data_IF_490768161825
#
_entry.id   IF_490768161825
#
_cell.length_a   1.000
_cell.length_b   1.000
_cell.length_c   1.000
_cell.angle_alpha   90.00
_cell.angle_beta   90.00
_cell.angle_gamma   90.00
#
_symmetry.space_group_name_H-M   'P 1'
#
loop_
_entity.id
_entity.type
_entity.pdbx_description
1 polymer ?
#
# COMPACT_ATOMS: atom_id res chain seq x y z
N UNK A 1 17.35 -23.79 16.15
CA UNK A 1 16.66 -22.86 16.20
C UNK A 1 16.86 -21.69 16.03
N UNK A 2 16.50 -20.81 14.33
CA UNK A 2 17.46 -20.11 14.17
C UNK A 2 16.66 -18.63 15.02
N UNK A 3 17.37 -17.44 15.38
CA UNK A 3 17.26 -16.99 16.56
C UNK A 3 15.75 -16.10 15.75
N UNK A 4 14.94 -15.56 16.24
CA UNK A 4 13.85 -15.08 15.59
C UNK A 4 13.95 -13.87 15.87
N UNK A 5 15.23 -13.01 16.57
CA UNK A 5 15.74 -11.51 16.64
C UNK A 5 15.88 -11.22 15.25
N UNK A 6 16.99 -12.68 14.84
CA UNK A 6 17.55 -11.94 13.16
C UNK A 6 16.58 -12.10 12.45
N UNK A 7 15.97 -12.79 11.86
CA UNK A 7 15.35 -12.90 11.01
C UNK A 7 14.13 -11.51 10.66
N UNK A 8 13.53 -10.83 11.26
CA UNK A 8 13.32 -10.16 11.70
C UNK A 8 13.77 -8.76 10.95
N UNK A 9 15.00 -8.42 12.05
CA UNK A 9 16.46 -7.62 11.43
C UNK A 9 16.52 -7.52 9.45
N UNK A 10 16.59 -8.97 9.57
CA UNK A 10 17.26 -9.56 8.12
C UNK A 10 16.26 -8.88 7.39
N UNK A 11 15.18 -9.48 7.39
CA UNK A 11 13.79 -8.39 6.44
C UNK A 11 13.53 -6.78 6.63
N UNK A 12 13.87 -6.26 7.72
CA UNK A 12 13.77 -4.83 7.81
C UNK A 12 14.61 -4.38 7.25
N UNK A 13 16.05 -4.77 7.11
CA UNK A 13 17.38 -5.03 6.29
C UNK A 13 17.03 -5.09 4.77
N UNK A 14 16.41 -5.81 4.92
CA UNK A 14 16.17 -6.05 3.20
C UNK A 14 14.95 -5.07 2.76
N UNK A 15 14.17 -4.37 3.20
CA UNK A 15 13.55 -3.28 2.50
C UNK A 15 14.56 -2.15 2.15
N UNK A 16 14.53 -1.73 0.66
CA UNK A 16 15.11 -0.94 0.05
C UNK A 16 16.70 -0.59 1.06
N UNK A 17 17.61 -1.51 -0.12
CA UNK A 17 19.18 -1.79 0.87
C UNK A 17 19.80 -0.52 0.42
N UNK A 18 19.55 0.10 -0.65
CA UNK A 18 20.02 1.54 -1.00
C UNK A 18 19.92 2.51 -0.37
N UNK A 19 19.29 2.55 0.36
CA UNK A 19 19.17 3.65 1.58
C UNK A 19 19.37 3.26 3.04
N UNK A 20 20.29 3.74 3.54
CA UNK A 20 21.00 4.12 4.52
C UNK A 20 20.23 4.16 5.57
N UNK A 21 20.23 3.78 7.39
CA UNK A 21 19.52 4.22 8.31
C UNK A 21 17.76 3.87 8.03
N UNK A 22 17.09 4.86 8.69
CA UNK A 22 15.70 4.69 8.88
C UNK A 22 15.03 3.58 9.22
N UNK A 23 16.00 2.62 10.06
CA UNK A 23 15.12 1.30 10.71
C UNK A 23 13.54 1.47 11.21
N UNK A 24 13.43 2.44 11.55
CA UNK A 24 12.10 2.61 12.00
C UNK A 24 11.05 2.51 10.92
N UNK A 25 11.66 3.35 9.75
CA UNK A 25 10.47 3.42 8.55
C UNK A 25 10.42 2.48 7.94
N UNK A 26 11.88 1.25 7.64
CA UNK A 26 12.00 0.64 7.04
C UNK A 26 11.27 -0.72 7.67
N UNK A 27 11.35 -0.97 9.10
CA UNK A 27 10.55 -1.85 9.72
C UNK A 27 8.65 -1.14 9.64
N UNK A 28 8.19 -0.48 9.61
CA UNK A 28 6.88 0.32 9.12
C UNK A 28 6.52 -0.77 7.72
N UNK A 29 7.15 -0.22 7.15
CA UNK A 29 6.82 -0.78 5.68
C UNK A 29 6.56 -2.07 5.03
N UNK A 30 7.92 -2.91 6.05
CA UNK A 30 7.58 -4.36 5.98
C UNK A 30 6.17 -5.30 6.79
N UNK A 31 6.24 -4.49 8.07
CA UNK A 31 4.83 -4.63 8.69
C UNK A 31 3.54 -4.24 7.83
N UNK A 32 3.69 -3.60 6.74
CA UNK A 32 2.42 -3.16 5.90
C UNK A 32 2.79 -3.58 4.80
N UNK A 33 3.51 -4.54 4.06
CA UNK A 33 3.69 -5.56 3.49
C UNK A 33 3.05 -7.24 3.75
N UNK A 34 3.38 -7.19 4.84
CA UNK A 34 3.27 -8.62 5.13
C UNK A 34 1.41 -8.46 6.04
N UNK A 35 1.18 -7.12 6.39
CA UNK A 35 -0.27 -7.18 6.34
C UNK A 35 -0.76 -7.72 7.52
N UNK A 36 -1.62 -7.72 8.70
CA UNK A 36 -2.08 -8.23 9.55
C UNK A 36 -3.91 -8.90 9.73
N UNK A 37 -4.08 -9.33 10.53
CA UNK A 37 -4.97 -10.73 10.15
C UNK A 37 -6.54 -9.72 10.35
N UNK A 38 -7.40 -9.76 9.46
CA UNK A 38 -8.65 -9.32 9.49
C UNK A 38 -9.40 -10.60 10.03
N UNK A 39 -10.45 -9.65 11.13
CA UNK A 39 -11.41 -10.73 12.14
C UNK A 39 -12.42 -10.05 11.37
N UNK A 40 -13.22 -11.44 11.32
CA UNK A 40 -15.09 -11.54 11.56
C UNK A 40 -15.48 -11.69 13.11
N UNK A 41 -16.46 -10.43 14.00
CA UNK A 41 -17.07 -10.65 14.85
C UNK A 41 -18.08 -11.51 14.87
N UNK A 42 -18.77 -12.07 15.34
CA UNK A 42 -19.99 -13.00 15.82
C UNK A 42 -20.82 -12.31 15.44
N UNK A 43 -21.20 -11.03 15.32
CA UNK A 43 -22.39 -10.21 14.56
C UNK A 43 -21.86 -10.01 13.16
N UNK A 44 -21.41 -10.90 12.83
CA UNK A 44 -21.29 -10.27 11.14
C UNK A 44 -20.66 -9.38 10.82
N UNK A 45 -19.69 -8.64 11.87
CA UNK A 45 -18.94 -7.02 11.34
C UNK A 45 -17.62 -8.17 11.11
N UNK A 46 -16.98 -7.04 10.38
CA UNK A 46 -15.59 -7.20 9.99
C UNK A 46 -15.08 -6.35 10.13
N UNK A 47 -13.45 -6.37 11.14
CA UNK A 47 -12.18 -5.42 11.67
C UNK A 47 -11.53 -5.31 10.36
N UNK A 48 -11.37 -4.17 9.58
CA UNK A 48 -9.90 -4.41 9.12
C UNK A 48 -8.40 -4.59 9.62
N UNK A 49 -7.81 -5.67 9.15
CA UNK A 49 -6.51 -6.38 9.71
C UNK A 49 -5.14 -5.64 8.91
N UNK A 50 -5.34 -4.68 8.34
CA UNK A 50 -4.15 -3.78 7.36
C UNK A 50 -3.99 -2.72 8.13
N UNK A 51 -2.96 -2.17 7.88
CA UNK A 51 -2.20 -1.09 8.59
C UNK A 51 -1.98 -0.02 7.23
N UNK A 52 -2.48 1.43 7.36
CA UNK A 52 -1.98 2.55 6.79
C UNK A 52 -0.56 2.92 7.01
N UNK A 53 0.25 3.67 6.35
CA UNK A 53 1.51 4.12 6.90
C UNK A 53 1.68 5.42 5.76
N UNK A 54 1.93 6.53 6.91
CA UNK A 54 2.13 7.78 6.60
C UNK A 54 3.23 8.24 6.61
N UNK A 55 3.61 8.42 5.59
CA UNK A 55 5.42 8.88 5.76
C UNK A 55 5.14 10.68 5.62
N UNK A 56 5.89 11.48 6.66
CA UNK A 56 6.77 12.77 6.92
C UNK A 56 7.70 13.34 7.44
N UNK A 57 8.38 14.43 6.93
CA UNK A 57 9.60 14.48 7.12
C UNK A 57 10.38 15.49 5.90
N UNK A 58 11.48 16.13 6.15
CA UNK A 58 12.31 16.74 5.51
C UNK A 58 12.55 16.66 3.97
N UNK A 59 12.28 17.41 3.03
CA UNK A 59 13.14 17.07 1.96
C UNK A 59 14.44 16.49 1.94
N UNK A 60 14.32 15.69 0.57
CA UNK A 60 15.38 14.70 0.55
C UNK A 60 15.65 13.77 1.49
N UNK A 61 14.98 12.97 1.82
CA UNK A 61 14.64 12.07 3.30
C UNK A 61 14.61 10.46 2.21
N UNK A 62 14.61 10.52 0.91
CA UNK A 62 14.99 9.49 0.08
C UNK A 62 13.46 8.61 0.35
N UNK A 63 11.94 9.27 1.04
CA UNK A 63 10.75 8.72 1.21
C UNK A 63 10.23 8.69 -0.05
N UNK A 64 10.14 9.08 -1.20
CA UNK A 64 9.62 8.63 -2.56
C UNK A 64 10.49 7.30 -3.00
N UNK A 65 11.50 6.99 -2.66
CA UNK A 65 12.29 5.85 -3.03
C UNK A 65 11.92 4.92 -2.28
N UNK A 66 11.68 5.16 -1.03
CA UNK A 66 11.22 4.07 0.40
C UNK A 66 9.68 3.52 -0.49
N UNK A 67 8.63 4.47 -1.04
CA UNK A 67 7.00 3.82 -1.82
C UNK A 67 7.35 3.64 -3.16
N UNK A 68 8.43 3.73 -3.74
CA UNK A 68 8.54 2.92 -5.00
C UNK A 68 9.37 1.71 -5.06
N UNK A 69 9.71 1.47 -3.69
CA UNK A 69 10.62 0.37 -3.30
C UNK A 69 9.30 -0.69 -3.08
N UNK A 70 8.39 -0.39 -2.15
CA UNK A 70 7.05 -0.92 -1.72
C UNK A 70 5.98 -1.26 -2.73
N UNK A 71 6.52 -0.29 -3.91
CA UNK A 71 5.20 -0.31 -5.11
C UNK A 71 5.79 -1.59 -5.61
N UNK A 72 6.53 -1.75 -6.37
CA UNK A 72 7.67 -2.72 -6.96
C UNK A 72 7.45 -4.32 -6.31
N UNK A 73 7.73 -4.32 -4.69
CA UNK A 73 7.81 -5.45 -4.09
C UNK A 73 6.31 -5.71 -3.88
N UNK A 74 5.33 -5.53 -3.86
CA UNK A 74 4.20 -5.78 -3.77
C UNK A 74 3.93 -6.44 -5.10
N UNK A 75 3.05 -7.77 -4.91
CA UNK A 75 2.04 -8.55 -6.01
C UNK A 75 1.11 -7.37 -6.67
N UNK A 76 0.24 -6.87 -5.58
CA UNK A 76 -0.44 -6.00 -5.94
C UNK A 76 -0.39 -4.57 -5.60
N UNK A 77 -0.50 -3.64 -6.51
CA UNK A 77 0.32 -2.05 -6.03
C UNK A 77 -0.23 -1.51 -7.00
N UNK A 78 -0.73 -0.14 -6.61
CA UNK A 78 -0.92 1.07 -7.76
C UNK A 78 -0.40 2.66 -7.13
N UNK A 79 0.85 2.70 -7.23
CA UNK A 79 1.49 4.41 -7.52
C UNK A 79 0.75 5.13 -8.27
N UNK A 80 0.23 6.10 -7.21
CA UNK A 80 -0.33 7.50 -8.18
C UNK A 80 0.40 8.92 -7.22
N UNK A 81 -0.03 9.53 -8.06
CA UNK A 81 0.54 11.03 -7.46
C UNK A 81 -0.22 12.04 -7.28
N UNK A 82 -0.89 12.30 -5.82
CA UNK A 82 -1.81 13.29 -5.17
C UNK A 82 -1.84 14.08 -6.38
N UNK A 83 -1.05 15.06 -6.84
CA UNK A 83 -1.21 16.27 -7.89
C UNK A 83 -2.16 15.88 -9.59
N UNK A 84 -1.68 14.82 -9.79
CA UNK A 84 -2.28 14.02 -10.54
C UNK A 84 -4.20 13.11 -10.98
N UNK A 85 -4.35 12.85 -9.53
CA UNK A 85 -5.62 12.28 -8.80
C UNK A 85 -6.68 13.22 -8.66
N UNK A 86 -7.69 12.83 -9.37
CA UNK A 86 -9.23 12.85 -8.64
C UNK A 86 -9.68 12.01 -7.80
N UNK A 87 -10.62 12.70 -6.99
CA UNK A 87 -11.53 12.01 -5.93
C UNK A 87 -11.59 10.34 -7.03
N UNK A 88 -12.52 10.76 -7.97
CA UNK A 88 -12.99 9.68 -8.84
C UNK A 88 -12.08 8.95 -9.50
N UNK A 89 -10.94 9.19 -9.75
CA UNK A 89 -9.59 8.23 -10.35
C UNK A 89 -9.35 7.65 -9.37
N UNK A 90 -9.40 7.96 -8.04
CA UNK A 90 -8.61 6.83 -7.13
C UNK A 90 -9.98 6.20 -6.56
N UNK A 91 -11.24 6.66 -6.66
CA UNK A 91 -12.04 5.87 -6.23
C UNK A 91 -13.03 5.16 -6.84
N UNK A 92 -13.94 5.68 -7.63
CA UNK A 92 -14.92 5.11 -8.69
C UNK A 92 -15.32 6.34 -10.05
N UNK A 93 -15.13 5.89 -11.24
CA UNK A 93 -16.34 7.09 -11.54
C UNK A 93 -17.27 6.25 -12.41
N UNK A 94 -18.26 6.86 -13.05
CA UNK A 94 -19.42 6.22 -13.85
C UNK A 94 -19.57 7.11 -15.36
N UNK A 95 -19.26 5.77 -16.10
CA UNK A 95 -19.04 6.58 -17.15
C UNK A 95 -20.04 5.72 -18.13
N UNK A 96 -20.39 6.76 -19.59
CA UNK A 96 -21.94 6.71 -20.09
C UNK A 96 -20.82 5.77 -21.56
N UNK A 97 -21.18 4.78 -22.05
CA UNK A 97 -20.91 3.89 -23.33
C UNK A 97 -21.59 4.74 -24.13
N UNK A 98 -20.76 5.42 -25.60
CA UNK A 98 -20.77 5.44 -26.89
C UNK A 98 -21.92 5.30 -27.80
N UNK A 99 -21.53 3.69 -27.89
CA UNK A 99 -21.94 2.45 -28.67
C UNK A 99 -23.41 2.62 -27.86
N UNK A 100 -23.80 1.73 -26.77
CA UNK A 100 -25.17 1.03 -26.54
C UNK A 100 -25.49 2.28 -25.33
N UNK A 101 -25.29 3.77 -24.99
CA UNK A 101 -25.81 4.40 -24.19
C UNK A 101 -25.74 4.29 -22.70
N UNK A 102 -25.24 2.77 -22.64
CA UNK A 102 -25.92 1.94 -21.08
C UNK A 102 -24.66 2.50 -19.92
N UNK A 103 -24.88 3.06 -18.86
CA UNK A 103 -23.80 3.32 -17.87
C UNK A 103 -22.99 2.56 -17.15
N UNK A 104 -21.92 2.24 -16.79
CA UNK A 104 -21.01 1.91 -16.32
C UNK A 104 -20.34 2.11 -15.07
N UNK A 105 -19.90 1.57 -14.52
CA UNK A 105 -18.92 1.85 -13.05
C UNK A 105 -17.57 1.24 -13.32
N UNK A 106 -16.76 2.27 -13.27
CA UNK A 106 -14.94 2.42 -13.57
C UNK A 106 -14.62 2.02 -12.22
N UNK A 107 -13.70 1.48 -11.80
CA UNK A 107 -12.82 1.20 -10.42
C UNK A 107 -11.56 1.95 -10.68
N UNK A 108 -11.68 2.67 -9.98
CA UNK A 108 -10.35 3.97 -9.71
C UNK A 108 -9.33 3.22 -8.69
N UNK A 109 -8.18 4.03 -8.81
CA UNK A 109 -6.98 3.49 -8.24
C UNK A 109 -6.84 2.96 -6.84
N UNK A 110 -7.71 2.85 -5.91
CA UNK A 110 -7.97 2.07 -4.96
C UNK A 110 -8.54 1.19 -5.01
N UNK A 111 -9.61 0.49 -5.76
CA UNK A 111 -9.70 -0.32 -6.18
C UNK A 111 -9.40 -1.79 -7.18
N UNK A 112 -8.51 -0.77 -7.78
CA UNK A 112 -7.47 -1.63 -8.51
C UNK A 112 -6.15 -2.19 -7.68
N UNK A 113 -5.87 -1.43 -6.67
CA UNK A 113 -5.12 -2.19 -5.71
C UNK A 113 -5.82 -3.01 -4.61
N UNK A 114 -6.74 -3.18 -4.94
CA UNK A 114 -7.88 -4.09 -3.41
C UNK A 114 -6.91 -5.53 -2.96
N UNK A 115 -6.32 -5.75 -1.73
CA UNK A 115 -5.71 -7.03 -1.59
C UNK A 115 -4.16 -6.52 -1.31
N UNK A 116 -3.83 -4.90 -1.71
CA UNK A 116 -2.51 -4.74 -1.93
C UNK A 116 -2.10 -3.19 -1.37
N UNK A 117 -0.83 -2.69 -2.10
CA UNK A 117 -1.00 -1.49 -1.34
C UNK A 117 -1.15 -0.07 -2.45
#
# INVERSE_FOLDING_TARGET
LKSTSSIISTVCNSIEPGIYGQSNIKRAIACQLFGGRRKELPDGMRIRGDINVLLLGDPGTAKSQLLKFAHEVSPISVYTSGKGSSAAGLTASVMKEITTGEWYLEGGAMVLADGGI
#
